data_IF_677194794944
#
_entry.id   IF_677194794944
#
_cell.length_a   1.000
_cell.length_b   1.000
_cell.length_c   1.000
_cell.angle_alpha   90.00
_cell.angle_beta   90.00
_cell.angle_gamma   90.00
#
_symmetry.space_group_name_H-M   'P 1'
#
loop_
_entity.id
_entity.type
_entity.pdbx_description
1 polymer ?
#
# COMPACT_ATOMS: atom_id res chain seq x y z
N UNK A 1 -8.37 14.05 13.01
CA UNK A 1 -8.30 13.86 11.50
C UNK A 1 -8.69 12.81 10.35
N UNK A 2 -9.34 13.19 9.54
CA UNK A 2 -9.95 12.13 9.12
C UNK A 2 -8.62 12.09 7.73
N UNK A 3 -7.84 11.18 7.65
CA UNK A 3 -6.74 11.05 6.69
C UNK A 3 -7.59 10.19 5.60
N UNK A 4 -6.88 10.84 4.65
CA UNK A 4 -7.64 9.66 3.39
C UNK A 4 -7.17 8.52 3.03
N UNK A 5 -7.72 7.92 2.20
CA UNK A 5 -7.41 6.20 2.52
C UNK A 5 -6.20 6.22 1.52
N UNK A 6 -5.60 6.47 0.86
CA UNK A 6 -4.42 7.26 0.46
C UNK A 6 -3.14 7.64 0.75
N UNK A 7 -3.24 8.48 2.22
CA UNK A 7 -2.30 8.57 2.94
C UNK A 7 -2.20 7.49 3.74
N UNK A 8 -3.21 6.55 4.69
CA UNK A 8 -3.50 5.73 5.27
C UNK A 8 -2.27 4.20 4.74
N UNK A 9 -2.29 4.02 3.28
CA UNK A 9 -1.69 3.22 2.32
C UNK A 9 -0.41 3.32 1.97
N UNK A 10 -0.09 4.43 2.25
CA UNK A 10 1.45 4.95 1.60
C UNK A 10 1.94 4.76 3.34
N UNK A 11 1.16 5.12 4.58
CA UNK A 11 2.02 4.92 5.38
C UNK A 11 2.07 3.41 6.03
N UNK A 12 1.13 2.83 5.50
CA UNK A 12 1.09 0.76 5.88
C UNK A 12 2.25 0.45 4.95
N UNK A 13 2.12 1.15 3.95
CA UNK A 13 3.58 0.83 2.96
C UNK A 13 4.57 0.97 3.36
N UNK A 14 4.96 1.87 4.06
CA UNK A 14 6.39 2.09 4.68
C UNK A 14 6.71 1.79 5.73
N UNK A 15 5.77 0.70 6.59
CA UNK A 15 6.09 -0.15 7.57
C UNK A 15 6.72 -1.35 6.94
N UNK A 16 5.39 -1.92 6.36
CA UNK A 16 5.69 -2.83 5.05
C UNK A 16 7.40 -3.21 4.08
N UNK A 17 7.87 -1.89 4.31
CA UNK A 17 9.01 -1.81 3.75
C UNK A 17 10.23 -1.90 4.85
N UNK A 18 9.84 -1.39 5.99
CA UNK A 18 10.89 -1.45 7.00
C UNK A 18 11.12 -3.15 7.31
N UNK A 19 9.37 -3.91 7.67
CA UNK A 19 9.78 -5.18 7.77
C UNK A 19 10.35 -5.95 6.84
N UNK A 20 10.40 -5.78 5.66
CA UNK A 20 11.06 -6.31 4.66
C UNK A 20 12.21 -6.53 4.98
N UNK A 21 13.49 -5.36 5.38
CA UNK A 21 14.87 -5.41 5.43
C UNK A 21 14.95 -5.66 7.02
N UNK A 22 13.76 -5.65 8.21
CA UNK A 22 14.03 -6.05 9.35
C UNK A 22 13.74 -7.55 9.81
N UNK A 23 12.94 -8.52 8.73
CA UNK A 23 12.06 -9.19 9.55
C UNK A 23 11.91 -10.32 7.76
N UNK A 24 13.84 -10.89 7.38
CA UNK A 24 13.46 -11.84 6.58
C UNK A 24 12.67 -13.23 6.37
N UNK A 25 12.78 -13.78 7.83
CA UNK A 25 11.87 -14.99 8.30
C UNK A 25 10.21 -15.19 7.46
N UNK A 26 9.97 -13.43 7.46
CA UNK A 26 8.44 -13.69 6.98
C UNK A 26 8.53 -12.46 5.70
N UNK A 27 9.70 -12.71 4.89
CA UNK A 27 9.48 -11.94 3.67
C UNK A 27 8.41 -12.29 2.60
N UNK A 28 8.21 -13.28 2.86
CA UNK A 28 6.92 -14.11 1.82
C UNK A 28 5.85 -13.07 1.88
N UNK A 29 5.10 -12.65 3.22
CA UNK A 29 4.42 -12.70 3.77
C UNK A 29 4.22 -11.11 3.65
N UNK A 30 5.37 -10.48 3.77
CA UNK A 30 5.86 -9.08 3.54
C UNK A 30 5.18 -8.52 2.06
N UNK A 31 5.98 -9.27 1.32
CA UNK A 31 5.60 -9.12 -0.05
C UNK A 31 4.26 -9.17 -0.88
N UNK A 32 4.00 -10.27 -0.47
CA UNK A 32 2.09 -10.19 -0.54
C UNK A 32 1.42 -9.26 -0.06
N UNK A 33 1.52 -8.73 1.31
CA UNK A 33 1.33 -7.39 1.80
C UNK A 33 1.44 -6.24 1.31
N UNK A 34 2.91 -5.95 0.63
CA UNK A 34 2.95 -4.84 -0.39
C UNK A 34 2.60 -4.82 -1.60
N UNK A 35 2.13 -6.16 -2.44
CA UNK A 35 1.18 -6.38 -3.68
C UNK A 35 -0.29 -5.81 -3.02
N UNK A 36 -0.49 -6.37 -2.08
CA UNK A 36 -2.42 -5.99 -2.19
C UNK A 36 -2.11 -4.33 -1.84
N UNK A 37 -1.10 -3.45 -1.07
CA UNK A 37 -1.34 -2.28 -0.73
C UNK A 37 -1.01 -1.46 -2.32
N UNK A 38 -0.21 -2.22 -3.46
CA UNK A 38 0.00 -1.76 -4.56
C UNK A 38 -1.23 -1.60 -5.17
N UNK A 39 -1.52 -2.65 -5.53
CA UNK A 39 -3.23 -3.18 -6.32
C UNK A 39 -4.10 -2.22 -5.87
N UNK A 40 -4.32 -1.55 -4.44
CA UNK A 40 -5.44 -0.99 -4.02
C UNK A 40 -5.16 0.12 -4.20
N UNK A 41 -3.98 1.04 -3.99
CA UNK A 41 -3.53 2.24 -4.80
C UNK A 41 -3.51 2.51 -5.92
N UNK A 42 -3.35 1.78 -6.86
CA UNK A 42 -3.75 1.38 -8.34
C UNK A 42 -5.08 1.69 -8.57
N UNK A 43 -6.02 0.94 -7.75
CA UNK A 43 -7.46 0.96 -7.73
C UNK A 43 -7.93 2.30 -7.53
N UNK A 44 -7.54 3.02 -6.78
CA UNK A 44 -7.81 4.55 -6.35
C UNK A 44 -7.79 5.56 -7.48
N UNK A 45 -6.59 5.36 -7.80
CA UNK A 45 -5.80 6.23 -9.22
C UNK A 45 -6.69 6.19 -10.11
N UNK A 46 -6.58 4.65 -10.90
CA UNK A 46 -7.52 4.46 -11.74
C UNK A 46 -9.33 5.09 -11.50
N UNK A 47 -9.79 4.99 -10.15
CA UNK A 47 -11.34 5.46 -10.09
C UNK A 47 -11.19 6.69 -10.24
N UNK A 48 -9.83 7.84 -9.25
CA UNK A 48 -9.98 9.16 -9.89
C UNK A 48 -9.64 9.25 -11.04
N UNK A 49 -9.19 8.94 -12.16
CA UNK A 49 -9.06 9.19 -13.16
C UNK A 49 -10.53 8.87 -14.06
N UNK A 50 -11.02 7.66 -14.04
CA UNK A 50 -12.12 7.63 -14.22
C UNK A 50 -13.21 8.79 -14.06
N UNK A 51 -13.07 8.94 -12.79
CA UNK A 51 -14.18 10.65 -12.41
C UNK A 51 -13.76 11.71 -12.83
N UNK A 52 -12.68 11.61 -13.91
CA UNK A 52 -12.50 13.19 -14.16
C UNK A 52 -12.78 13.50 -15.78
N UNK A 53 -13.05 12.12 -16.24
CA UNK A 53 -13.42 11.89 -17.84
C UNK A 53 -14.83 11.38 -17.94
#
# INVERSE_FOLDING_TARGET
>A
MNMNRTEILRLEREKVLVNLTEDNANRAKWLTVLMDIDDEMEEIAENKLKAVY
#
